data_IF_793891660986
#
_entry.id   IF_793891660986
#
_cell.length_a   1.000
_cell.length_b   1.000
_cell.length_c   1.000
_cell.angle_alpha   90.00
_cell.angle_beta   90.00
_cell.angle_gamma   90.00
#
_symmetry.space_group_name_H-M   'P 1'
#
loop_
_entity.id
_entity.type
_entity.pdbx_description
1 polymer ?
#
# COMPACT_ATOMS: atom_id res chain seq x y z
N UNK A 1 45.34 -9.63 -38.44
CA UNK A 1 44.83 -10.92 -37.80
C UNK A 1 44.70 -10.72 -36.70
N UNK A 2 43.60 -10.20 -35.78
CA UNK A 2 42.15 -10.48 -35.85
C UNK A 2 41.66 -9.53 -34.51
N UNK A 3 40.84 -8.21 -34.92
CA UNK A 3 40.54 -7.56 -34.08
C UNK A 3 39.19 -8.02 -33.50
N UNK A 4 39.34 -8.42 -32.28
CA UNK A 4 37.35 -8.60 -31.69
C UNK A 4 36.42 -7.79 -31.43
N UNK A 5 35.47 -7.53 -32.38
CA UNK A 5 34.52 -6.85 -32.26
C UNK A 5 33.53 -6.73 -30.92
N UNK A 6 33.21 -5.91 -30.93
CA UNK A 6 32.42 -4.88 -29.00
C UNK A 6 31.11 -6.41 -29.24
N UNK A 7 31.03 -7.03 -28.40
CA UNK A 7 29.53 -7.29 -27.44
C UNK A 7 28.75 -5.98 -27.30
N UNK A 8 28.00 -5.40 -28.02
CA UNK A 8 26.77 -4.44 -27.88
C UNK A 8 25.73 -4.80 -26.66
N UNK A 9 25.86 -5.19 -25.73
CA UNK A 9 24.52 -4.85 -24.35
C UNK A 9 23.95 -3.80 -24.87
N UNK A 10 23.73 -3.22 -25.86
CA UNK A 10 22.78 -2.42 -25.47
C UNK A 10 21.59 -2.54 -24.96
N UNK A 11 20.97 -1.45 -23.99
CA UNK A 11 20.09 -0.35 -24.18
C UNK A 11 19.68 0.51 -25.03
N UNK A 12 18.78 -0.04 -25.94
CA UNK A 12 18.47 0.79 -26.86
C UNK A 12 17.14 2.57 -25.85
N UNK A 13 17.64 3.12 -25.72
CA UNK A 13 17.29 4.08 -25.71
C UNK A 13 16.33 5.15 -26.77
N UNK A 14 14.90 4.71 -26.79
CA UNK A 14 14.29 5.76 -28.01
C UNK A 14 13.81 7.11 -27.33
N UNK A 15 15.01 7.89 -27.84
CA UNK A 15 15.04 8.98 -27.73
C UNK A 15 14.05 9.66 -28.83
N UNK A 16 13.01 10.34 -28.04
CA UNK A 16 11.49 10.56 -28.43
C UNK A 16 11.60 12.19 -28.28
N UNK A 17 11.98 13.04 -29.66
CA UNK A 17 12.76 13.92 -29.45
C UNK A 17 11.20 15.26 -30.20
N UNK A 18 10.42 14.84 -30.83
CA UNK A 18 9.61 14.99 -30.81
C UNK A 18 8.27 14.34 -30.79
N UNK A 19 6.92 14.99 -29.84
CA UNK A 19 5.36 14.52 -29.54
C UNK A 19 5.03 13.61 -31.00
N UNK A 20 4.90 13.72 -32.31
CA UNK A 20 4.69 12.96 -32.89
C UNK A 20 5.58 11.39 -33.21
N UNK A 21 6.49 11.61 -32.54
CA UNK A 21 7.06 10.25 -32.96
C UNK A 21 6.54 9.07 -32.11
N UNK A 22 5.56 9.36 -30.92
CA UNK A 22 4.56 8.53 -30.85
C UNK A 22 3.77 7.88 -31.28
N UNK A 23 3.75 7.93 -33.01
CA UNK A 23 3.07 7.31 -33.71
C UNK A 23 4.01 6.72 -34.29
N UNK A 24 4.94 6.44 -34.87
CA UNK A 24 5.87 5.94 -35.25
C UNK A 24 5.47 4.28 -35.46
N UNK A 25 5.20 3.58 -36.08
CA UNK A 25 4.89 2.05 -36.14
C UNK A 25 5.89 1.29 -35.96
N UNK A 26 7.24 1.53 -36.01
CA UNK A 26 8.37 0.66 -35.94
C UNK A 26 8.78 0.89 -34.45
N UNK A 27 9.28 1.97 -34.02
CA UNK A 27 8.92 2.37 -32.47
C UNK A 27 7.98 1.45 -31.68
N UNK A 28 6.82 1.58 -31.92
CA UNK A 28 5.66 0.82 -31.24
C UNK A 28 6.19 -0.87 -31.12
N UNK A 29 6.58 -1.22 -32.14
CA UNK A 29 7.04 -2.53 -32.94
C UNK A 29 8.04 -2.69 -31.78
N UNK A 30 9.02 -2.09 -31.64
CA UNK A 30 9.95 -2.59 -30.86
C UNK A 30 9.66 -2.12 -29.34
N UNK A 31 8.84 -1.17 -28.70
CA UNK A 31 8.82 -1.46 -27.44
C UNK A 31 7.48 -2.54 -26.72
N UNK A 32 6.73 -2.77 -27.60
CA UNK A 32 5.71 -3.70 -28.04
C UNK A 32 6.99 -5.59 -27.52
N UNK A 33 8.06 -5.10 -28.68
CA UNK A 33 8.99 -6.53 -28.74
C UNK A 33 9.56 -6.66 -27.43
N UNK A 34 10.03 -5.75 -26.71
CA UNK A 34 10.69 -5.39 -25.28
C UNK A 34 9.73 -5.60 -24.35
N UNK A 35 8.57 -5.67 -24.19
CA UNK A 35 7.14 -6.23 -23.45
C UNK A 35 7.29 -7.73 -23.19
N UNK A 36 6.72 -8.15 -24.56
CA UNK A 36 6.87 -9.27 -24.84
C UNK A 36 7.84 -9.95 -24.10
N UNK A 37 9.10 -9.86 -24.49
CA UNK A 37 10.24 -10.53 -24.45
C UNK A 37 10.82 -10.47 -22.81
N UNK A 38 10.68 -9.15 -21.85
CA UNK A 38 10.59 -9.57 -20.75
C UNK A 38 9.29 -10.34 -20.23
N UNK A 39 8.13 -10.20 -20.76
CA UNK A 39 6.86 -11.36 -20.02
C UNK A 39 7.48 -13.02 -20.11
N UNK A 40 7.99 -13.37 -21.61
CA UNK A 40 8.44 -14.30 -21.28
C UNK A 40 9.98 -14.80 -20.82
N UNK A 41 11.39 -13.91 -20.19
CA UNK A 41 11.79 -14.05 -19.11
C UNK A 41 11.58 -14.37 -17.88
N UNK A 42 10.11 -13.80 -17.25
CA UNK A 42 9.45 -13.99 -16.14
C UNK A 42 9.02 -15.81 -16.09
N UNK A 43 8.39 -15.74 -17.28
CA UNK A 43 8.17 -17.37 -17.73
C UNK A 43 9.23 -18.35 -17.49
N UNK A 44 10.23 -18.01 -17.90
CA UNK A 44 11.25 -18.93 -18.04
C UNK A 44 11.80 -19.16 -16.57
N UNK A 45 11.52 -18.37 -15.25
CA UNK A 45 12.26 -19.18 -13.85
C UNK A 45 11.51 -20.20 -13.98
N UNK A 46 11.65 -21.14 -13.21
CA UNK A 46 11.19 -22.68 -12.86
C UNK A 46 10.14 -22.19 -11.60
N UNK A 47 8.84 -22.66 -12.13
CA UNK A 47 7.93 -22.59 -11.03
C UNK A 47 8.02 -23.95 -10.15
N UNK A 48 8.17 -24.44 -8.68
CA UNK A 48 7.88 -24.99 -7.88
C UNK A 48 7.39 -24.42 -7.05
N UNK A 49 6.39 -25.23 -6.79
CA UNK A 49 5.42 -25.61 -5.33
C UNK A 49 3.86 -24.08 -5.58
N UNK A 50 3.00 -25.43 -5.93
CA UNK A 50 1.42 -24.94 -6.33
C UNK A 50 1.11 -25.86 -4.93
N UNK A 51 0.13 -24.73 -4.38
CA UNK A 51 -0.90 -24.87 -3.26
C UNK A 51 -1.44 -26.07 -2.85
N UNK A 52 -0.79 -26.48 -1.00
CA UNK A 52 -1.66 -27.81 -0.62
C UNK A 52 -2.48 -26.95 0.56
N UNK A 53 -3.68 -26.62 0.49
CA UNK A 53 -4.45 -26.62 1.11
C UNK A 53 -5.50 -27.82 1.94
N UNK A 54 -4.80 -28.02 2.91
CA UNK A 54 -5.23 -28.80 4.02
C UNK A 54 -5.83 -28.24 5.09
N UNK A 55 -7.43 -28.22 5.32
CA UNK A 55 -7.87 -28.75 6.88
C UNK A 55 -9.13 -29.29 6.26
N UNK A 56 -9.85 -30.54 6.95
CA UNK A 56 -10.83 -31.32 6.97
C UNK A 56 -11.61 -30.57 8.33
N UNK A 57 -12.89 -31.00 7.51
CA UNK A 57 -14.04 -30.89 8.67
C UNK A 57 -15.17 -31.18 8.00
N UNK A 58 -15.60 -32.61 8.63
CA UNK A 58 -16.83 -32.67 8.72
C UNK A 58 -18.06 -32.50 7.77
N UNK A 59 -18.91 -33.00 7.53
CA UNK A 59 -20.21 -32.23 6.33
C UNK A 59 -21.23 -32.57 7.31
N UNK A 60 -21.55 -30.97 7.38
CA UNK A 60 -23.35 -31.08 7.69
C UNK A 60 -24.09 -30.09 6.66
N UNK A 61 -25.14 -30.67 5.81
CA UNK A 61 -25.88 -29.07 4.89
C UNK A 61 -26.55 -28.35 5.62
N UNK A 62 -26.07 -27.22 5.51
CA UNK A 62 -26.77 -26.23 5.73
C UNK A 62 -27.50 -25.38 4.32
N UNK A 63 -28.79 -25.24 4.42
CA UNK A 63 -29.50 -24.22 3.59
C UNK A 63 -29.06 -23.51 3.42
N UNK A 64 -29.03 -22.42 2.62
CA UNK A 64 -28.80 -21.06 2.52
C UNK A 64 -29.03 -20.15 3.51
N UNK A 65 -28.96 -19.17 4.58
CA UNK A 65 -29.52 -17.92 4.91
C UNK A 65 -30.29 -17.06 4.20
N UNK A 66 -30.01 -17.12 2.78
CA UNK A 66 -30.23 -16.38 1.81
C UNK A 66 -31.88 -15.67 1.64
N UNK A 67 -32.85 -16.61 2.18
CA UNK A 67 -33.87 -16.60 1.58
C UNK A 67 -35.24 -15.77 2.94
N UNK A 68 -34.83 -15.64 4.23
CA UNK A 68 -35.12 -14.50 5.37
C UNK A 68 -34.70 -13.47 5.66
N UNK A 69 -33.30 -13.05 5.16
CA UNK A 69 -33.11 -11.92 5.75
C UNK A 69 -33.66 -10.72 5.53
N UNK A 70 -34.36 -9.31 6.17
CA UNK A 70 -34.89 -7.97 5.93
C UNK A 70 -33.79 -7.18 4.80
N UNK A 71 -34.60 -6.29 4.23
CA UNK A 71 -33.96 -5.73 3.08
C UNK A 71 -32.85 -5.01 3.85
N UNK A 72 -32.49 -4.57 5.57
CA UNK A 72 -32.17 -3.69 5.62
C UNK A 72 -29.93 -4.95 6.63
N UNK A 73 -30.60 -5.66 6.02
CA UNK A 73 -29.58 -7.25 6.42
C UNK A 73 -28.63 -7.11 5.16
N UNK A 74 -28.78 -6.68 3.64
CA UNK A 74 -27.96 -6.53 2.58
C UNK A 74 -27.25 -4.98 2.47
N UNK A 75 -25.94 -5.39 2.47
CA UNK A 75 -25.01 -4.58 2.41
C UNK A 75 -25.13 -3.33 1.24
N UNK A 76 -24.21 -2.55 1.51
CA UNK A 76 -24.19 -0.98 0.81
C UNK A 76 -23.63 -2.01 -1.02
N UNK A 77 -22.73 -2.87 -1.34
CA UNK A 77 -22.76 -3.73 -2.26
C UNK A 77 -23.74 -4.39 -3.51
N UNK A 78 -24.90 -4.36 -2.52
CA UNK A 78 -25.82 -4.89 -3.19
C UNK A 78 -27.10 -4.82 -4.61
N UNK A 79 -26.47 -3.20 -3.85
CA UNK A 79 -27.18 -1.77 -4.91
C UNK A 79 -26.23 -1.72 -6.01
N UNK A 80 -24.43 -1.48 -5.47
CA UNK A 80 -23.89 -1.27 -6.99
C UNK A 80 -23.65 -2.53 -7.72
N UNK A 81 -24.00 -3.44 -7.20
CA UNK A 81 -23.80 -4.62 -7.97
C UNK A 81 -24.25 -5.19 -9.60
N UNK A 82 -25.15 -4.12 -9.62
CA UNK A 82 -25.68 -4.04 -11.13
C UNK A 82 -25.97 -5.45 -11.63
N UNK A 83 -26.63 -5.35 -13.09
CA UNK A 83 -26.88 -6.90 -13.67
C UNK A 83 -25.75 -7.65 -14.04
N UNK A 84 -24.15 -7.24 -13.67
CA UNK A 84 -23.23 -7.59 -14.32
C UNK A 84 -22.87 -9.15 -13.74
N UNK A 85 -22.78 -10.02 -13.92
CA UNK A 85 -22.50 -11.14 -13.02
C UNK A 85 -20.93 -11.64 -13.03
N UNK A 86 -20.04 -11.14 -13.79
CA UNK A 86 -18.78 -10.98 -14.23
C UNK A 86 -18.39 -10.32 -12.64
N UNK A 87 -18.59 -9.06 -12.61
CA UNK A 87 -18.68 -8.19 -11.22
C UNK A 87 -18.48 -8.57 -9.95
N UNK A 88 -20.03 -9.12 -10.10
CA UNK A 88 -20.14 -9.82 -8.75
C UNK A 88 -19.45 -10.99 -8.22
N UNK A 89 -18.94 -12.02 -9.32
CA UNK A 89 -17.88 -13.03 -9.12
C UNK A 89 -16.21 -12.85 -8.71
N UNK A 90 -16.05 -11.24 -9.20
CA UNK A 90 -14.87 -10.91 -9.10
C UNK A 90 -14.98 -10.07 -7.18
N UNK A 91 -16.14 -9.71 -6.99
CA UNK A 91 -15.97 -8.61 -5.79
C UNK A 91 -16.14 -9.85 -4.82
N UNK A 92 -16.67 -11.20 -4.92
CA UNK A 92 -16.63 -11.74 -3.83
C UNK A 92 -15.44 -12.86 -3.35
N UNK A 93 -14.55 -12.50 -4.21
CA UNK A 93 -12.58 -12.73 -4.06
C UNK A 93 -12.37 -11.62 -3.16
N UNK A 94 -11.72 -12.19 -2.10
CA UNK A 94 -10.84 -11.87 -0.81
C UNK A 94 -10.27 -10.11 -1.56
N UNK A 95 -9.10 -10.93 -2.59
CA UNK A 95 -8.42 -10.07 -3.14
C UNK A 95 -8.81 -8.65 -3.70
N UNK A 96 -10.06 -8.85 -4.25
CA UNK A 96 -10.68 -7.92 -4.96
C UNK A 96 -11.18 -7.04 -4.10
N UNK A 97 -11.61 -7.77 -2.62
CA UNK A 97 -12.32 -6.48 -1.68
C UNK A 97 -11.19 -5.55 -0.97
N UNK A 98 -9.80 -5.51 -1.24
CA UNK A 98 -8.99 -4.30 -1.27
C UNK A 98 -8.15 -3.79 -2.50
N UNK A 99 -8.43 -4.41 -3.27
CA UNK A 99 -7.57 -4.24 -4.60
C UNK A 99 -8.01 -2.37 -4.98
N UNK A 100 -9.48 -1.84 -4.62
CA UNK A 100 -9.93 -0.69 -4.90
C UNK A 100 -9.20 0.66 -3.39
N UNK A 101 -8.85 -0.12 -2.91
CA UNK A 101 -8.47 0.83 -1.84
C UNK A 101 -6.71 1.27 -2.44
N UNK A 102 -6.20 2.41 -2.25
CA UNK A 102 -7.12 3.69 -1.33
C UNK A 102 -8.39 4.58 -2.08
N UNK A 103 -8.30 4.43 -2.95
CA UNK A 103 -9.89 5.02 -3.86
C UNK A 103 -10.98 4.78 -3.05
N UNK A 104 -11.53 3.91 -2.50
CA UNK A 104 -12.81 3.54 -2.06
C UNK A 104 -12.61 2.05 -1.58
N UNK A 105 -13.32 1.84 -0.06
CA UNK A 105 -13.39 0.86 0.73
C UNK A 105 -14.58 -0.02 0.35
N UNK A 106 -14.05 -1.88 -0.45
CA UNK A 106 -15.77 -2.47 -0.52
C UNK A 106 -15.63 -3.56 0.74
N UNK A 107 -14.41 -4.02 1.80
CA UNK A 107 -15.03 -4.44 2.44
C UNK A 107 -15.47 -4.43 4.24
N UNK A 108 -14.55 -2.76 4.44
CA UNK A 108 -15.28 -2.27 5.42
C UNK A 108 -14.92 -0.80 4.98
N UNK A 109 -16.35 -0.41 5.02
CA UNK A 109 -16.48 1.29 4.46
C UNK A 109 -16.31 2.23 5.63
N UNK A 110 -15.16 2.86 5.91
CA UNK A 110 -14.95 3.51 6.75
C UNK A 110 -15.81 5.10 6.01
N UNK A 111 -16.96 5.91 6.62
CA UNK A 111 -17.94 6.50 6.33
C UNK A 111 -17.64 7.34 5.38
N UNK A 112 -16.60 7.51 4.65
CA UNK A 112 -15.96 9.03 3.91
C UNK A 112 -14.88 7.99 2.40
N UNK A 113 -14.99 6.85 2.44
CA UNK A 113 -14.46 6.12 1.41
C UNK A 113 -15.37 5.26 0.87
N UNK A 114 -16.91 4.57 1.19
CA UNK A 114 -17.56 3.81 0.38
C UNK A 114 -17.52 4.61 -0.84
N UNK A 115 -18.35 3.75 -1.85
CA UNK A 115 -18.14 4.37 -3.11
C UNK A 115 -19.48 4.94 -3.10
N UNK A 116 -20.38 5.37 -2.92
CA UNK A 116 -21.63 5.75 -2.92
C UNK A 116 -21.16 7.38 -2.37
N UNK A 117 -20.17 8.12 -1.48
CA UNK A 117 -19.80 8.63 -0.88
C UNK A 117 -18.50 9.58 -1.85
N UNK A 118 -17.86 8.71 -2.42
CA UNK A 118 -16.99 9.20 -3.14
C UNK A 118 -17.08 9.36 -4.40
N UNK A 119 -18.53 8.60 -5.61
CA UNK A 119 -18.34 8.99 -6.57
C UNK A 119 -20.00 9.85 -6.84
N UNK A 120 -20.89 9.41 -6.04
CA UNK A 120 -22.53 10.14 -5.82
C UNK A 120 -22.64 10.06 -7.00
N UNK A 121 -22.83 8.52 -7.40
CA UNK A 121 -23.27 8.24 -8.98
C UNK A 121 -23.45 6.48 -8.81
N UNK A 122 -24.31 5.86 -9.45
CA UNK A 122 -24.67 4.37 -9.93
C UNK A 122 -23.38 4.08 -10.51
N UNK A 123 -23.37 2.46 -10.56
CA UNK A 123 -21.88 2.02 -11.12
C UNK A 123 -22.10 1.80 -12.70
N UNK A 124 -23.35 2.34 -13.25
CA UNK A 124 -23.47 2.29 -14.78
C UNK A 124 -22.77 3.59 -15.58
N UNK A 125 -21.38 4.03 -14.86
CA UNK A 125 -20.50 4.75 -15.68
C UNK A 125 -19.39 4.12 -16.34
N UNK A 126 -19.60 4.50 -17.98
CA UNK A 126 -18.70 3.32 -18.69
C UNK A 126 -17.22 3.51 -18.55
N UNK A 127 -16.52 4.46 -17.56
CA UNK A 127 -15.15 4.37 -17.26
C UNK A 127 -14.75 4.18 -16.16
N UNK A 128 -15.47 4.84 -15.12
CA UNK A 128 -15.54 4.09 -14.35
C UNK A 128 -15.51 2.17 -13.25
N UNK A 129 -16.65 2.17 -14.45
CA UNK A 129 -17.02 0.59 -14.31
C UNK A 129 -15.90 -0.29 -15.02
N UNK A 130 -15.40 0.06 -16.01
CA UNK A 130 -14.16 -0.94 -16.65
C UNK A 130 -12.96 -0.55 -15.86
N UNK A 131 -12.66 0.43 -15.39
CA UNK A 131 -11.71 0.79 -14.35
C UNK A 131 -11.85 -0.33 -13.12
N UNK A 132 -12.86 -0.26 -12.55
CA UNK A 132 -13.15 -1.18 -11.51
C UNK A 132 -12.85 -2.74 -11.91
N UNK A 133 -13.69 -3.20 -12.99
CA UNK A 133 -13.42 -4.35 -13.54
C UNK A 133 -12.20 -4.88 -13.57
N UNK A 134 -11.62 -3.69 -14.28
CA UNK A 134 -9.63 -4.27 -14.38
C UNK A 134 -9.35 -4.10 -13.13
N UNK A 135 -9.11 -3.43 -12.22
CA UNK A 135 -8.51 -3.94 -11.00
C UNK A 135 -8.94 -4.63 -10.09
N UNK A 136 -10.28 -5.56 -10.08
CA UNK A 136 -10.61 -6.54 -9.68
C UNK A 136 -9.96 -8.05 -9.83
N UNK A 137 -10.35 -7.75 -11.60
CA UNK A 137 -9.44 -8.59 -12.44
C UNK A 137 -8.15 -8.78 -12.25
N UNK A 138 -7.26 -8.31 -12.11
CA UNK A 138 -5.82 -7.74 -11.62
C UNK A 138 -6.19 -8.47 -10.21
N UNK A 139 -6.74 -8.35 -9.80
CA UNK A 139 -5.98 -8.57 -8.03
C UNK A 139 -6.31 -10.10 -7.57
N UNK A 140 -7.30 -10.58 -8.85
CA UNK A 140 -7.90 -11.85 -8.85
C UNK A 140 -6.89 -12.80 -9.50
N UNK A 141 -6.29 -12.11 -10.02
CA UNK A 141 -5.05 -12.85 -10.95
C UNK A 141 -3.43 -12.66 -10.44
N UNK A 142 -3.45 -12.44 -9.54
CA UNK A 142 -2.44 -12.17 -8.95
C UNK A 142 -1.45 -11.39 -9.03
N UNK A 143 -2.12 -10.07 -10.27
CA UNK A 143 -1.33 -9.61 -10.50
C UNK A 143 -0.94 -9.52 -11.69
N UNK A 144 -1.51 -10.44 -12.86
CA UNK A 144 -1.02 -11.06 -14.07
C UNK A 144 -2.29 -10.08 -15.23
N UNK A 145 -1.43 -9.33 -15.45
CA UNK A 145 -2.39 -8.48 -17.31
C UNK A 145 -2.79 -9.65 -18.33
N UNK A 146 -3.68 -10.14 -18.47
CA UNK A 146 -4.51 -10.86 -19.17
C UNK A 146 -5.36 -10.63 -20.09
N UNK A 147 -5.95 -10.91 -21.17
CA UNK A 147 -6.65 -10.36 -22.23
C UNK A 147 -8.09 -9.35 -21.50
N UNK A 148 -8.60 -10.20 -20.62
CA UNK A 148 -9.68 -9.73 -20.18
C UNK A 148 -9.31 -8.02 -19.22
N UNK A 149 -7.89 -7.88 -18.47
CA UNK A 149 -7.52 -6.82 -17.90
C UNK A 149 -7.21 -6.07 -19.15
N UNK A 150 -6.65 -6.16 -20.62
CA UNK A 150 -6.52 -5.15 -21.39
C UNK A 150 -7.54 -4.44 -21.99
N UNK A 151 -8.40 -5.86 -22.61
CA UNK A 151 -9.93 -4.96 -22.89
C UNK A 151 -10.94 -4.09 -22.08
N UNK A 152 -10.49 -4.47 -20.62
CA UNK A 152 -11.30 -3.35 -19.58
C UNK A 152 -10.21 -1.64 -19.61
N UNK A 153 -8.97 -1.57 -19.43
CA UNK A 153 -8.09 -0.79 -19.42
C UNK A 153 -8.33 0.01 -21.00
N UNK A 154 -8.56 -0.60 -22.03
CA UNK A 154 -8.79 0.08 -23.32
C UNK A 154 -10.29 0.81 -23.41
N UNK A 155 -11.15 0.23 -22.92
CA UNK A 155 -12.40 0.63 -22.73
C UNK A 155 -12.61 2.03 -22.08
N UNK A 156 -11.88 1.88 -20.78
CA UNK A 156 -12.23 3.03 -19.46
C UNK A 156 -10.95 3.75 -20.25
N UNK A 157 -9.94 3.90 -21.24
CA UNK A 157 -9.23 4.73 -21.62
C UNK A 157 -9.49 5.57 -22.12
N UNK A 158 -10.47 4.67 -23.70
CA UNK A 158 -11.31 5.36 -24.53
C UNK A 158 -12.28 6.35 -24.13
N UNK A 159 -12.81 5.92 -22.79
CA UNK A 159 -14.03 6.86 -22.38
C UNK A 159 -13.33 7.56 -21.69
N UNK A 160 -12.54 7.64 -20.92
CA UNK A 160 -11.89 9.26 -20.61
C UNK A 160 -11.38 9.58 -21.82
N UNK A 161 -10.23 9.60 -22.68
CA UNK A 161 -10.23 10.41 -24.09
C UNK A 161 -11.42 10.99 -24.46
N UNK A 162 -12.48 10.42 -24.69
CA UNK A 162 -13.52 11.20 -25.01
C UNK A 162 -14.18 12.00 -24.28
N UNK A 163 -14.40 12.07 -22.94
CA UNK A 163 -14.69 12.89 -21.71
C UNK A 163 -13.70 14.25 -21.64
N UNK A 164 -12.27 14.15 -22.00
CA UNK A 164 -11.43 15.07 -22.05
C UNK A 164 -11.70 16.51 -23.25
N UNK A 165 -12.75 16.57 -24.04
CA UNK A 165 -12.87 16.80 -25.08
C UNK A 165 -14.20 18.20 -24.16
N UNK A 166 -14.47 17.88 -23.18
CA UNK A 166 -15.45 18.82 -22.14
C UNK A 166 -15.23 18.92 -20.58
N UNK A 167 -15.01 19.48 -20.61
CA UNK A 167 -14.66 20.11 -19.03
C UNK A 167 -15.62 19.73 -18.35
N UNK A 168 -16.25 19.65 -18.37
CA UNK A 168 -17.76 18.74 -17.14
C UNK A 168 -17.49 17.85 -17.32
N UNK A 169 -17.40 16.86 -18.65
CA UNK A 169 -17.27 15.32 -18.64
C UNK A 169 -15.48 14.99 -17.73
N UNK A 170 -14.92 15.87 -18.05
CA UNK A 170 -13.25 15.57 -17.44
C UNK A 170 -13.72 15.55 -16.10
N UNK A 171 -14.10 16.92 -15.48
CA UNK A 171 -14.03 16.95 -14.15
C UNK A 171 -14.61 16.13 -13.57
N UNK A 172 -15.94 15.14 -13.78
CA UNK A 172 -17.23 14.56 -13.42
C UNK A 172 -16.10 13.08 -12.04
N UNK A 173 -16.39 13.37 -11.20
CA UNK A 173 -16.03 12.01 -10.24
C UNK A 173 -15.80 11.05 -10.60
N UNK A 174 -16.93 9.81 -11.74
CA UNK A 174 -16.58 8.83 -12.47
C UNK A 174 -15.55 9.11 -12.89
N UNK A 175 -14.60 10.21 -14.22
CA UNK A 175 -13.31 9.95 -14.82
C UNK A 175 -12.07 10.44 -13.99
N UNK A 176 -12.62 11.06 -12.84
CA UNK A 176 -11.43 10.74 -11.91
C UNK A 176 -11.13 9.87 -11.17
N UNK A 177 -12.17 8.97 -10.50
CA UNK A 177 -12.27 7.54 -9.87
C UNK A 177 -11.36 7.05 -11.16
N UNK A 178 -11.94 6.85 -12.25
CA UNK A 178 -11.74 5.54 -13.25
C UNK A 178 -9.65 5.99 -13.23
N UNK A 179 -9.06 7.26 -13.38
CA UNK A 179 -8.09 7.89 -13.56
C UNK A 179 -7.22 7.13 -12.64
N UNK A 180 -7.63 7.31 -11.08
CA UNK A 180 -7.15 7.05 -10.00
C UNK A 180 -6.90 5.38 -9.62
N UNK A 181 -7.80 4.59 -10.18
CA UNK A 181 -7.72 2.93 -10.63
C UNK A 181 -7.16 2.69 -11.59
N UNK A 182 -7.06 3.68 -12.67
CA UNK A 182 -5.89 3.10 -13.47
C UNK A 182 -4.32 3.26 -13.07
N UNK A 183 -3.55 4.24 -12.52
CA UNK A 183 -3.19 4.49 -11.43
C UNK A 183 -2.44 3.55 -10.55
N UNK A 184 -3.62 3.54 -9.94
CA UNK A 184 -2.94 2.11 -8.85
C UNK A 184 -2.64 0.84 -9.22
N UNK A 185 -3.86 0.20 -10.44
CA UNK A 185 -2.82 -0.65 -10.85
C UNK A 185 -1.69 -1.04 -11.84
N UNK A 186 -1.30 0.60 -12.16
CA UNK A 186 0.24 0.52 -12.92
C UNK A 186 0.84 1.03 -11.64
N UNK A 187 0.68 1.70 -10.57
CA UNK A 187 1.64 1.73 -9.18
C UNK A 187 1.94 0.32 -8.63
N UNK A 188 0.78 -0.77 -8.61
CA UNK A 188 1.07 -2.32 -8.51
C UNK A 188 2.16 -3.21 -9.38
N UNK A 189 2.13 -2.76 -10.62
CA UNK A 189 3.07 -3.20 -11.75
C UNK A 189 4.09 -2.28 -11.61
N UNK A 190 4.78 -1.30 -10.75
CA UNK A 190 5.89 -0.85 -10.49
C UNK A 190 5.94 0.14 -11.86
N UNK A 191 4.81 0.96 -12.50
CA UNK A 191 5.30 1.48 -13.77
C UNK A 191 5.26 3.21 -13.41
N UNK A 192 6.17 3.78 -13.32
CA UNK A 192 6.49 4.78 -12.93
C UNK A 192 5.86 6.00 -13.74
N UNK A 193 5.79 6.08 -15.10
CA UNK A 193 5.57 6.52 -15.90
C UNK A 193 4.74 6.73 -15.91
N UNK A 194 3.48 5.96 -16.21
CA UNK A 194 2.14 6.00 -16.59
C UNK A 194 1.74 5.87 -14.93
N UNK A 195 1.87 6.20 -13.64
CA UNK A 195 1.51 6.80 -12.56
C UNK A 195 1.36 8.04 -12.94
N UNK A 196 3.06 8.49 -13.06
CA UNK A 196 3.31 10.02 -13.12
C UNK A 196 1.86 10.91 -14.39
N UNK A 197 1.99 10.21 -15.67
CA UNK A 197 0.75 10.42 -17.00
C UNK A 197 -0.07 10.54 -15.66
N UNK A 198 -1.01 10.01 -15.00
CA UNK A 198 -2.27 9.93 -14.47
C UNK A 198 -2.10 10.77 -13.62
N UNK A 199 -1.37 10.81 -12.48
CA UNK A 199 -1.40 11.82 -11.72
C UNK A 199 -1.28 13.03 -12.27
N UNK A 200 -0.47 13.27 -13.07
CA UNK A 200 -0.28 14.77 -13.77
C UNK A 200 -1.63 15.31 -14.70
N UNK A 201 -1.96 14.46 -15.33
CA UNK A 201 -3.24 14.51 -15.61
C UNK A 201 -4.52 15.30 -14.20
N UNK A 202 -4.33 14.30 -13.57
CA UNK A 202 -5.67 14.70 -12.45
C UNK A 202 -5.02 16.42 -11.47
N UNK A 203 -3.17 16.47 -11.84
CA UNK A 203 -2.81 17.66 -11.18
C UNK A 203 -3.86 19.09 -12.00
N UNK A 204 -3.72 18.52 -13.43
CA UNK A 204 -3.94 19.93 -14.34
C UNK A 204 -5.83 19.78 -14.22
N UNK A 205 -6.58 18.90 -14.00
CA UNK A 205 -8.03 18.50 -13.96
C UNK A 205 -8.40 19.61 -12.58
N UNK A 206 -7.39 19.43 -11.70
CA UNK A 206 -7.39 19.98 -9.80
C UNK A 206 -7.25 21.54 -10.38
N UNK A 207 -6.23 21.96 -11.57
CA UNK A 207 -6.28 23.70 -11.55
C UNK A 207 -7.45 24.24 -12.36
N UNK A 208 -7.84 23.07 -13.80
CA UNK A 208 -9.05 23.16 -13.90
C UNK A 208 -10.26 23.77 -13.41
N UNK A 209 -10.65 23.07 -12.32
CA UNK A 209 -11.64 22.76 -11.24
C UNK A 209 -11.49 23.89 -10.59
N UNK A 210 -10.42 24.60 -9.88
CA UNK A 210 -10.61 25.74 -9.82
C UNK A 210 -11.09 26.90 -10.11
N UNK A 211 -10.96 27.13 -11.51
CA UNK A 211 -11.48 28.26 -12.36
C UNK A 211 -13.15 27.71 -12.75
N UNK A 212 -13.98 26.73 -12.51
CA UNK A 212 -15.03 26.67 -12.81
C UNK A 212 -15.99 26.61 -11.87
N UNK A 213 -15.79 26.48 -10.44
CA UNK A 213 -16.92 26.18 -9.47
C UNK A 213 -16.97 24.85 -8.99
N UNK A 214 -15.97 23.43 -9.85
CA UNK A 214 -16.74 22.45 -9.51
C UNK A 214 -16.43 22.09 -8.17
N UNK A 215 -17.51 21.62 -7.62
CA UNK A 215 -17.36 20.56 -6.23
C UNK A 215 -16.89 19.54 -6.23
N UNK A 216 -15.85 18.61 -5.56
CA UNK A 216 -14.98 17.86 -5.84
C UNK A 216 -15.64 17.04 -3.82
N UNK A 217 -15.99 16.17 -4.28
CA UNK A 217 -15.99 15.72 -2.98
C UNK A 217 -15.06 14.83 -1.97
N UNK A 218 -15.38 15.03 -0.46
CA UNK A 218 -13.93 14.64 0.49
C UNK A 218 -13.50 13.75 0.25
N UNK A 219 -14.60 12.44 -0.29
CA UNK A 219 -13.92 11.01 -0.79
C UNK A 219 -13.16 11.19 -1.40
N UNK A 220 -13.35 11.89 -3.03
CA UNK A 220 -12.51 11.61 -4.09
C UNK A 220 -11.42 12.80 -3.56
N UNK A 221 -11.39 13.94 -2.95
CA UNK A 221 -10.26 14.51 -2.78
C UNK A 221 -9.23 13.22 -1.61
N UNK A 222 -9.55 12.44 -0.32
CA UNK A 222 -8.82 11.87 0.19
C UNK A 222 -8.52 10.42 -1.08
N UNK A 223 -9.10 10.15 -2.56
CA UNK A 223 -8.71 9.11 -2.74
C UNK A 223 -7.32 9.70 -3.83
N UNK A 224 -8.02 10.85 -4.49
CA UNK A 224 -6.34 11.51 -4.82
C UNK A 224 -5.42 11.84 -4.20
N UNK A 225 -5.52 11.69 -2.42
CA UNK A 225 -4.01 11.87 -1.80
C UNK A 225 -3.88 10.65 -1.67
N UNK A 226 -4.53 9.86 -1.10
CA UNK A 226 -3.96 8.70 -0.81
C UNK A 226 -3.03 7.78 -1.96
N UNK A 227 -4.02 7.73 -3.26
CA UNK A 227 -3.27 7.35 -4.08
C UNK A 227 -1.97 8.22 -4.49
N UNK A 228 -2.34 9.21 -4.92
CA UNK A 228 -0.73 9.75 -5.28
C UNK A 228 0.67 9.46 -3.64
N UNK A 229 0.03 9.59 -2.94
CA UNK A 229 0.97 8.95 -1.76
C UNK A 229 1.87 7.67 -1.88
N UNK A 230 0.51 6.58 -2.40
CA UNK A 230 0.83 5.26 -2.59
C UNK A 230 1.90 5.06 -3.41
N UNK A 231 1.46 5.65 -4.44
CA UNK A 231 2.10 5.38 -5.84
C UNK A 231 3.26 5.77 -5.84
N UNK A 232 3.88 7.08 -5.33
CA UNK A 232 5.18 7.56 -5.17
C UNK A 232 5.83 6.82 -4.26
N UNK A 233 5.10 6.09 -3.23
CA UNK A 233 5.88 4.65 -2.04
C UNK A 233 6.41 4.13 -3.32
N UNK A 234 5.38 3.06 -4.23
CA UNK A 234 5.50 1.81 -4.91
C UNK A 234 6.52 2.21 -5.88
N UNK A 235 6.60 3.47 -6.37
CA UNK A 235 7.09 3.16 -7.84
C UNK A 235 8.47 4.27 -8.30
N UNK A 236 8.32 5.46 -6.74
CA UNK A 236 9.16 6.53 -6.73
C UNK A 236 8.57 7.73 -7.73
N UNK A 237 7.29 7.34 -7.97
CA UNK A 237 6.79 8.95 -8.85
C UNK A 237 6.29 10.20 -7.87
N UNK A 238 6.85 11.21 -8.60
CA UNK A 238 6.62 12.27 -7.94
C UNK A 238 5.33 13.13 -7.01
N UNK A 239 5.39 13.24 -6.28
CA UNK A 239 4.21 13.63 -6.01
C UNK A 239 3.45 15.00 -6.11
N UNK A 240 2.20 15.01 -6.67
CA UNK A 240 1.59 16.26 -7.08
C UNK A 240 0.78 16.89 -5.75
N UNK A 241 0.41 16.43 -4.81
CA UNK A 241 -0.11 16.65 -3.56
C UNK A 241 0.62 16.25 -2.57
N UNK A 242 0.37 17.17 -1.35
CA UNK A 242 0.47 16.51 -0.01
C UNK A 242 -0.75 17.10 1.46
N UNK A 243 0.10 16.70 2.27
CA UNK A 243 -1.31 16.45 3.50
C UNK A 243 -1.63 17.86 4.17
N UNK A 244 -1.28 19.21 3.08
CA UNK A 244 -1.45 20.38 3.75
C UNK A 244 -2.65 20.83 2.22
N UNK A 245 -2.83 20.32 0.91
CA UNK A 245 -3.01 20.37 -0.06
C UNK A 245 -4.63 20.47 0.32
N UNK A 246 -5.40 19.84 0.61
CA UNK A 246 -6.94 19.69 0.42
C UNK A 246 -6.90 20.06 2.29
N UNK A 247 -8.15 20.77 2.71
CA UNK A 247 -7.97 21.28 3.91
C UNK A 247 -8.64 20.12 4.76
N UNK A 248 -9.53 19.35 4.40
CA UNK A 248 -10.16 17.69 4.75
C UNK A 248 -9.05 17.28 5.41
N UNK A 249 -7.95 16.92 4.79
CA UNK A 249 -6.93 16.27 5.18
C UNK A 249 -5.58 17.01 6.81
N UNK A 250 -5.93 18.66 6.44
CA UNK A 250 -5.38 18.56 7.41
C UNK A 250 -5.22 18.48 9.05
N UNK A 251 -4.32 17.76 9.79
CA UNK A 251 -4.49 17.48 10.95
C UNK A 251 -3.42 18.22 11.81
N UNK A 252 -3.42 18.97 12.98
CA UNK A 252 -2.96 19.05 13.97
C UNK A 252 -2.71 18.82 15.48
N UNK A 253 -1.87 18.50 15.84
CA UNK A 253 -1.66 17.89 17.06
C UNK A 253 -2.85 19.19 18.14
N UNK A 254 -3.26 17.78 19.40
CA UNK A 254 -4.27 18.41 19.93
C UNK A 254 -3.35 18.92 21.18
N UNK A 255 -4.05 20.26 21.35
CA UNK A 255 -3.10 21.10 22.21
C UNK A 255 -3.33 20.60 23.80
N UNK A 256 -4.21 20.03 24.06
CA UNK A 256 -4.81 19.53 25.26
C UNK A 256 -4.37 18.15 25.67
N UNK A 257 -3.68 17.36 24.40
CA UNK A 257 -3.36 15.78 24.88
C UNK A 257 -1.61 16.02 24.91
N UNK A 258 -1.00 16.97 25.48
CA UNK A 258 0.59 17.30 25.05
C UNK A 258 1.68 15.91 25.12
N UNK A 259 1.38 15.25 26.31
CA UNK A 259 1.73 13.71 26.77
C UNK A 259 1.84 12.68 26.16
N UNK A 260 0.87 13.32 24.88
CA UNK A 260 0.59 11.76 23.86
C UNK A 260 1.87 11.95 22.89
N UNK A 261 2.26 13.23 22.33
CA UNK A 261 3.28 13.79 21.29
C UNK A 261 4.63 13.35 21.91
N UNK A 262 5.10 12.82 22.68
CA UNK A 262 6.68 12.26 23.05
C UNK A 262 7.12 10.91 22.22
N UNK A 263 8.15 11.03 22.28
CA UNK A 263 9.63 10.25 22.00
C UNK A 263 8.86 9.17 22.98
N UNK A 264 9.02 8.40 21.95
CA UNK A 264 9.62 6.75 22.95
C UNK A 264 10.95 6.72 23.46
N UNK A 265 11.14 6.07 24.66
CA UNK A 265 12.30 6.22 25.33
C UNK A 265 13.74 5.30 24.38
N UNK A 266 13.37 4.74 23.45
CA UNK A 266 14.31 4.11 22.95
C UNK A 266 14.87 4.45 21.72
N UNK A 267 14.24 5.44 21.24
CA UNK A 267 14.19 6.53 20.14
C UNK A 267 14.69 7.73 20.81
N UNK A 268 14.27 8.70 22.05
CA UNK A 268 15.25 9.37 22.72
C UNK A 268 16.52 9.01 23.33
N UNK A 269 16.72 8.10 23.60
CA UNK A 269 18.41 7.84 23.25
C UNK A 269 19.58 7.48 22.49
N UNK A 270 18.42 7.83 21.33
CA UNK A 270 19.09 7.78 19.91
C UNK A 270 18.45 9.06 19.32
N UNK A 271 18.02 9.93 19.96
CA UNK A 271 17.72 11.03 19.32
C UNK A 271 18.94 12.15 18.46
N UNK A 272 19.84 11.90 18.36
CA UNK A 272 21.11 12.06 17.86
C UNK A 272 21.68 11.65 16.65
N UNK A 273 21.07 10.75 16.09
CA UNK A 273 20.66 9.88 15.06
C UNK A 273 20.09 10.20 14.14
N UNK A 274 18.85 11.38 14.40
CA UNK A 274 17.53 11.57 13.73
C UNK A 274 17.82 13.05 13.44
N UNK A 275 17.11 13.77 12.48
CA UNK A 275 16.70 15.29 12.47
C UNK A 275 15.51 15.67 12.80
N UNK A 276 15.43 16.71 13.41
CA UNK A 276 13.99 17.34 14.04
C UNK A 276 12.92 17.09 13.56
N UNK A 277 13.21 16.76 11.88
CA UNK A 277 11.32 16.51 11.40
C UNK A 277 11.22 15.05 12.00
N UNK A 278 12.59 14.29 11.21
CA UNK A 278 11.84 12.75 11.81
C UNK A 278 11.09 12.42 12.94
N UNK A 279 11.76 13.11 14.20
CA UNK A 279 11.89 13.19 15.40
C UNK A 279 10.18 13.76 15.77
N UNK A 280 10.09 14.73 15.34
CA UNK A 280 8.62 15.31 15.43
C UNK A 280 7.51 14.50 14.67
N UNK A 281 7.73 13.46 13.46
CA UNK A 281 7.05 12.44 12.54
C UNK A 281 6.94 11.18 14.33
N UNK A 282 8.08 10.78 14.24
CA UNK A 282 7.97 9.95 15.46
C UNK A 282 7.18 10.17 16.78
N UNK A 283 6.99 11.06 16.77
CA UNK A 283 6.18 11.47 18.60
C UNK A 283 4.59 11.51 17.71
N UNK A 284 4.26 12.01 16.74
CA UNK A 284 3.05 11.93 16.13
C UNK A 284 3.18 10.51 16.05
N UNK A 285 3.41 9.22 15.69
CA UNK A 285 3.35 7.96 15.67
C UNK A 285 3.17 7.31 16.75
N UNK A 286 3.72 7.39 17.91
CA UNK A 286 3.90 7.42 19.10
C UNK A 286 2.09 8.30 20.01
N UNK A 287 1.75 9.20 19.76
CA UNK A 287 0.40 9.75 19.92
C UNK A 287 -0.75 8.83 19.23
N UNK A 288 -0.70 7.99 18.15
CA UNK A 288 -1.35 6.87 17.63
C UNK A 288 -1.28 5.72 18.55
N UNK A 289 -0.33 5.73 18.65
CA UNK A 289 -0.13 4.61 19.76
C UNK A 289 -0.83 4.50 20.74
N UNK A 290 -1.26 5.99 21.49
CA UNK A 290 -1.73 5.77 22.65
C UNK A 290 -2.58 6.14 22.71
N UNK A 291 -3.75 6.38 21.51
CA UNK A 291 -4.87 6.45 21.33
C UNK A 291 -5.32 5.08 20.76
N UNK A 292 -4.64 4.52 19.83
CA UNK A 292 -4.56 2.66 19.83
C UNK A 292 -5.08 2.29 20.90
N UNK A 293 -4.37 2.24 21.93
CA UNK A 293 -4.30 1.74 23.48
C UNK A 293 -5.08 1.89 24.48
N UNK A 294 -5.91 3.29 24.16
CA UNK A 294 -7.26 4.15 25.20
C UNK A 294 -7.77 2.51 25.35
N UNK A 295 -8.20 2.20 26.20
CA UNK A 295 -9.69 1.63 27.13
C UNK A 295 -10.43 2.13 26.56
N UNK A 296 -11.27 1.34 25.65
CA UNK A 296 -12.76 1.62 24.61
C UNK A 296 -12.43 2.51 23.25
N UNK A 297 -11.11 2.82 23.64
CA UNK A 297 -10.92 2.85 21.57
C UNK A 297 -11.63 1.52 20.92
N UNK A 298 -12.29 2.04 19.82
CA UNK A 298 -12.74 1.17 18.34
C UNK A 298 -12.72 1.83 17.60
N UNK A 299 -12.28 1.26 16.37
CA UNK A 299 -11.83 1.49 15.09
C UNK A 299 -13.49 1.92 14.44
N UNK A 300 -14.47 2.11 15.41
CA UNK A 300 -16.21 2.38 15.15
C UNK A 300 -16.49 3.54 14.79
N UNK A 301 -16.01 4.75 15.58
CA UNK A 301 -16.56 5.98 15.27
C UNK A 301 -16.41 6.72 14.30
N UNK A 302 -17.01 6.64 12.83
CA UNK A 302 -16.55 7.24 11.98
C UNK A 302 -15.70 8.99 12.23
N UNK A 303 -16.01 9.58 13.48
CA UNK A 303 -14.90 11.22 13.79
C UNK A 303 -13.85 11.02 13.88
N UNK A 304 -13.70 9.35 15.23
CA UNK A 304 -12.10 8.82 15.31
C UNK A 304 -11.51 7.82 14.18
N UNK A 305 -12.19 7.35 13.46
CA UNK A 305 -11.50 6.98 12.03
C UNK A 305 -10.89 8.28 11.06
N UNK A 306 -11.81 9.47 11.22
CA UNK A 306 -11.24 10.45 10.10
C UNK A 306 -10.26 11.49 10.68
N UNK A 307 -10.57 11.44 12.22
CA UNK A 307 -8.99 12.00 12.91
C UNK A 307 -7.68 11.30 12.65
N UNK A 308 -8.07 10.09 12.56
CA UNK A 308 -7.00 8.71 13.01
C UNK A 308 -6.30 8.94 10.80
N UNK A 309 -7.05 8.43 10.28
CA UNK A 309 -7.03 8.63 8.98
C UNK A 309 -6.15 10.06 8.58
N UNK A 310 -6.56 11.05 8.75
CA UNK A 310 -5.99 12.60 8.83
C UNK A 310 -4.24 12.47 9.26
N UNK A 311 -4.12 12.09 10.69
CA UNK A 311 -2.89 12.02 11.09
C UNK A 311 -2.15 10.89 10.46
N UNK A 312 -2.36 9.69 10.04
CA UNK A 312 -2.04 9.15 9.30
C UNK A 312 -1.73 9.60 7.50
N UNK A 313 -2.43 10.41 7.12
CA UNK A 313 -1.81 11.49 6.05
C UNK A 313 -0.71 12.24 6.32
N UNK A 314 -0.95 12.79 7.25
CA UNK A 314 0.19 13.48 7.80
C UNK A 314 1.35 13.52 7.73
N UNK A 315 1.52 11.92 8.68
CA UNK A 315 2.49 11.30 8.54
C UNK A 315 2.98 10.71 8.07
N UNK A 316 2.47 10.02 6.97
CA UNK A 316 2.88 9.22 5.73
C UNK A 316 3.62 10.32 4.46
N UNK A 317 2.96 11.48 5.07
CA UNK A 317 3.50 12.22 3.69
C UNK A 317 4.53 12.72 3.73
N UNK A 318 4.87 13.12 5.10
CA UNK A 318 5.57 13.96 5.88
C UNK A 318 7.33 12.78 5.91
N UNK A 319 6.82 11.39 6.41
CA UNK A 319 7.98 10.26 6.43
C UNK A 319 8.65 10.56 4.68
N UNK A 320 7.48 10.41 3.49
CA UNK A 320 8.12 10.27 2.08
C UNK A 320 9.12 11.28 1.98
N UNK A 321 8.28 12.76 2.08
CA UNK A 321 9.23 13.93 2.01
C UNK A 321 10.14 14.09 3.06
N UNK A 322 11.16 12.94 3.83
CA UNK A 322 12.06 13.42 4.75
C UNK A 322 13.44 13.02 3.72
N UNK A 323 13.96 13.42 3.84
CA UNK A 323 15.80 13.22 3.19
C UNK A 323 15.97 12.19 3.54
N UNK A 324 16.09 11.44 1.94
CA UNK A 324 17.47 9.83 2.31
C UNK A 324 18.47 10.23 2.69
N UNK A 325 18.89 10.52 3.60
CA UNK A 325 20.21 11.04 3.80
C UNK A 325 21.05 9.50 3.75
N UNK A 326 21.07 8.15 4.11
CA UNK A 326 21.45 6.88 4.23
C UNK A 326 20.61 5.53 3.99
N UNK A 327 21.40 4.59 3.92
CA UNK A 327 20.14 3.79 3.96
C UNK A 327 19.71 3.26 5.18
N UNK A 328 20.24 3.17 6.24
CA UNK A 328 19.87 3.28 7.46
C UNK A 328 18.44 3.74 8.18
N UNK A 329 18.75 5.27 7.53
CA UNK A 329 17.51 6.24 7.69
C UNK A 329 16.50 5.59 6.80
N UNK A 330 16.46 5.37 5.78
CA UNK A 330 15.44 5.15 5.38
C UNK A 330 14.52 4.24 5.38
N UNK A 331 15.78 2.74 6.16
CA UNK A 331 15.07 1.90 6.66
C UNK A 331 14.50 2.22 8.07
N UNK A 332 14.74 2.76 8.76
CA UNK A 332 13.75 3.90 10.20
C UNK A 332 12.81 4.23 9.48
N UNK A 333 12.83 5.30 8.37
CA UNK A 333 11.47 5.90 8.14
C UNK A 333 10.72 4.58 7.67
N UNK A 334 10.77 3.66 6.95
CA UNK A 334 10.14 2.61 6.19
C UNK A 334 9.73 1.44 7.24
N UNK A 335 10.20 1.16 8.60
CA UNK A 335 9.63 0.74 9.67
C UNK A 335 8.85 1.60 10.31
N UNK A 336 9.11 2.83 10.74
CA UNK A 336 7.77 4.25 11.43
C UNK A 336 6.76 4.18 10.48
N UNK A 337 6.95 4.00 9.07
CA UNK A 337 6.05 3.75 7.96
C UNK A 337 4.80 2.75 8.44
N UNK A 338 5.72 1.16 7.99
CA UNK A 338 5.02 0.34 8.55
C UNK A 338 3.76 0.23 10.14
N UNK A 339 5.07 0.83 10.95
CA UNK A 339 4.48 0.80 12.41
C UNK A 339 3.07 1.79 11.98
N UNK A 340 3.18 3.08 12.11
CA UNK A 340 1.74 3.80 11.51
C UNK A 340 0.48 3.00 10.77
N UNK A 341 1.02 2.52 9.72
CA UNK A 341 0.01 1.33 9.15
C UNK A 341 -0.57 0.85 9.91
N UNK A 342 0.31 -0.26 10.59
CA UNK A 342 -0.36 -0.96 11.52
C UNK A 342 -0.97 -0.59 12.45
N UNK A 343 -0.66 0.65 13.61
CA UNK A 343 -1.48 1.28 14.75
C UNK A 343 -2.70 2.01 13.94
N UNK A 344 -2.86 1.91 12.90
CA UNK A 344 -4.00 2.46 11.69
C UNK A 344 -5.35 1.77 11.93
N UNK A 345 -6.46 1.97 11.57
CA UNK A 345 -8.33 1.45 11.67
C UNK A 345 -7.71 0.20 10.14
N UNK A 346 -8.67 -0.53 9.87
CA UNK A 346 -8.74 -1.75 9.34
C UNK A 346 -8.78 -1.36 7.77
N UNK A 347 -8.39 -0.31 7.46
CA UNK A 347 -8.71 -0.24 5.66
C UNK A 347 -6.84 -0.56 5.59
N UNK A 348 -5.96 0.40 6.16
CA UNK A 348 -4.74 0.69 5.99
C UNK A 348 -3.84 -0.98 6.25
N UNK A 349 -4.49 -1.67 6.71
CA UNK A 349 -3.76 -3.01 7.83
C UNK A 349 -3.77 -4.05 6.78
N UNK A 350 -4.93 -4.10 5.63
CA UNK A 350 -5.65 -4.93 5.02
C UNK A 350 -5.18 -4.41 2.84
N UNK A 351 -4.26 -2.77 3.23
CA UNK A 351 -3.88 -2.79 2.04
C UNK A 351 -2.93 -3.54 1.16
N UNK A 352 -2.51 -3.02 0.25
CA UNK A 352 -0.77 -3.37 -0.14
C UNK A 352 0.07 -2.71 0.07
N UNK A 353 0.21 -1.88 0.81
CA UNK A 353 1.34 -0.73 1.40
C UNK A 353 2.30 -1.72 2.59
N UNK A 354 1.26 -2.11 4.12
CA UNK A 354 2.40 -3.05 4.79
C UNK A 354 3.68 -3.49 4.19
N UNK A 355 2.99 -5.11 3.43
CA UNK A 355 3.17 -5.78 2.42
C UNK A 355 4.29 -4.76 1.48
N UNK A 356 4.90 -3.96 0.96
CA UNK A 356 5.51 -3.59 0.01
C UNK A 356 6.69 -2.76 1.02
N UNK A 357 5.69 -1.97 1.80
CA UNK A 357 6.70 -1.30 2.85
C UNK A 357 7.91 -2.26 3.70
N UNK A 358 7.10 -3.23 3.89
CA UNK A 358 7.92 -4.56 4.64
C UNK A 358 9.02 -5.02 3.90
N UNK A 359 8.90 -5.24 2.17
CA UNK A 359 9.87 -5.96 1.05
C UNK A 359 10.82 -4.89 1.15
N UNK A 360 10.51 -3.60 0.97
CA UNK A 360 11.00 -2.58 0.95
C UNK A 360 12.24 -2.57 1.98
N UNK A 361 11.84 -1.87 3.30
CA UNK A 361 12.46 -2.36 4.55
C UNK A 361 13.57 -3.40 4.59
N UNK A 362 13.14 -4.75 4.11
CA UNK A 362 13.94 -6.07 4.14
C UNK A 362 14.98 -5.86 2.91
N UNK A 363 14.76 -5.44 1.74
CA UNK A 363 16.20 -4.92 1.26
C UNK A 363 17.27 -3.86 1.43
N UNK A 364 16.96 -2.60 2.45
CA UNK A 364 17.22 -1.89 2.88
C UNK A 364 18.69 -2.51 4.33
N UNK A 365 17.85 -3.61 4.97
CA UNK A 365 18.35 -4.14 6.06
C UNK A 365 19.04 -5.46 5.19
N UNK A 366 18.78 -6.03 4.47
CA UNK A 366 19.79 -6.81 3.84
C UNK A 366 21.38 -6.09 3.26
N UNK A 367 21.37 -4.58 2.43
CA UNK A 367 21.93 -4.04 1.73
C UNK A 367 22.84 -3.72 2.81
N UNK A 368 22.64 -3.24 4.22
CA UNK A 368 22.74 -2.45 5.38
C UNK A 368 23.47 -3.50 6.37
N UNK A 369 23.22 -5.02 6.18
CA UNK A 369 23.43 -5.72 7.54
C UNK A 369 24.76 -5.88 8.07
N UNK A 370 26.10 -5.58 7.04
CA UNK A 370 27.49 -6.08 7.38
C UNK A 370 27.58 -4.52 7.82
N UNK A 371 27.17 -3.46 7.90
CA UNK A 371 27.30 -2.63 8.65
C UNK A 371 27.51 -1.91 9.78
N UNK A 372 28.98 -1.65 10.49
CA UNK A 372 29.07 -1.18 12.04
C UNK A 372 28.26 -0.47 12.62
N UNK A 373 27.56 0.64 12.19
CA UNK A 373 26.52 1.74 12.52
C UNK A 373 25.28 0.44 13.59
N UNK A 374 25.04 -0.90 12.54
CA UNK A 374 24.28 -1.97 13.68
C UNK A 374 24.74 -2.21 15.17
N UNK A 375 26.00 -2.38 15.01
CA UNK A 375 26.65 -2.86 16.36
C UNK A 375 26.17 -1.82 17.60
N UNK A 376 26.26 -0.33 17.29
CA UNK A 376 25.80 0.37 17.92
C UNK A 376 24.61 0.68 18.46
N UNK A 377 23.15 0.07 17.35
CA UNK A 377 22.03 0.57 17.16
C UNK A 377 21.29 -0.87 17.58
N UNK A 378 21.68 -2.04 18.24
CA UNK A 378 21.18 -3.51 17.88
C UNK A 378 19.86 -3.72 18.46
N UNK A 379 19.33 -2.67 19.65
CA UNK A 379 17.81 -2.45 19.66
C UNK A 379 16.82 -2.21 18.77
N UNK A 380 17.25 -1.27 18.12
CA UNK A 380 16.66 -0.52 17.23
C UNK A 380 16.44 -1.32 15.70
N UNK A 381 17.39 -2.37 15.60
CA UNK A 381 17.04 -2.83 14.48
C UNK A 381 16.34 -4.05 15.04
N UNK A 382 16.70 -4.81 16.09
CA UNK A 382 15.58 -5.76 16.71
C UNK A 382 14.18 -5.45 16.34
N UNK A 383 13.85 -4.13 16.89
CA UNK A 383 12.44 -3.42 16.49
C UNK A 383 12.26 -3.64 15.06
N UNK A 384 13.26 -2.93 13.90
CA UNK A 384 12.74 -2.96 12.67
C UNK A 384 12.72 -4.50 12.15
N UNK A 385 13.74 -5.53 12.44
CA UNK A 385 13.45 -6.44 11.77
C UNK A 385 12.16 -7.47 12.56
N UNK A 386 11.68 -7.38 13.66
CA UNK A 386 10.59 -7.97 14.02
C UNK A 386 9.42 -7.25 13.72
N UNK A 387 9.23 -5.88 13.43
CA UNK A 387 8.46 -5.08 12.90
C UNK A 387 7.97 -5.78 11.10
N UNK A 388 9.30 -5.40 10.44
CA UNK A 388 9.08 -5.90 9.15
C UNK A 388 8.62 -7.30 8.86
N UNK A 389 9.57 -8.23 10.20
CA UNK A 389 9.24 -9.80 9.36
C UNK A 389 7.21 -10.15 10.12
N UNK A 390 6.94 -9.24 11.28
CA UNK A 390 5.58 -9.88 11.87
C UNK A 390 4.33 -9.29 11.09
N UNK A 391 4.73 -8.21 10.44
CA UNK A 391 4.04 -7.56 8.84
C UNK A 391 4.11 -7.91 7.44
N UNK A 392 5.17 -8.77 7.23
CA UNK A 392 5.06 -9.08 5.60
C UNK A 392 4.77 -10.17 5.01
N UNK A 393 4.51 -10.09 4.08
CA UNK A 393 3.71 -10.83 3.02
C UNK A 393 4.28 -12.48 3.34
N UNK A 394 3.61 -13.45 3.82
CA UNK A 394 3.61 -14.72 3.49
C UNK A 394 4.66 -15.25 2.48
N UNK A 395 5.08 -16.10 2.76
CA UNK A 395 6.52 -16.12 1.30
C UNK A 395 7.65 -15.48 1.28
N UNK A 396 8.16 -15.87 0.32
CA UNK A 396 10.04 -15.66 0.10
C UNK A 396 10.29 -14.27 0.95
N UNK A 397 9.56 -13.45 1.65
CA UNK A 397 9.74 -12.10 1.86
C UNK A 397 9.74 -12.60 3.44
N UNK A 398 8.57 -12.95 3.64
CA UNK A 398 8.76 -14.02 5.34
C UNK A 398 9.80 -14.39 5.89
N UNK A 399 10.21 -15.32 4.75
CA UNK A 399 11.23 -16.17 5.13
C UNK A 399 12.96 -15.67 4.79
N UNK A 400 12.61 -14.55 4.33
CA UNK A 400 13.79 -13.75 4.41
C UNK A 400 14.29 -13.20 5.13
N UNK A 401 13.06 -12.47 6.03
CA UNK A 401 13.42 -11.83 7.43
C UNK A 401 13.57 -12.76 8.35
N UNK A 402 12.89 -14.05 8.40
CA UNK A 402 13.54 -15.34 9.72
C UNK A 402 14.85 -15.30 9.18
N UNK A 403 15.64 -15.53 7.97
CA UNK A 403 17.09 -16.11 7.47
C UNK A 403 17.56 -14.56 8.15
N UNK A 404 17.28 -13.58 7.79
CA UNK A 404 18.35 -12.50 8.11
C UNK A 404 18.59 -11.89 9.97
N UNK A 405 17.15 -12.36 10.75
CA UNK A 405 16.79 -12.88 11.96
C UNK A 405 17.70 -14.01 12.78
N UNK A 406 17.66 -15.06 12.18
CA UNK A 406 18.47 -15.40 12.37
C UNK A 406 20.21 -15.38 12.46
N UNK A 407 20.65 -14.81 11.10
CA UNK A 407 22.08 -14.86 11.30
C UNK A 407 22.34 -13.19 12.09
N UNK A 408 21.64 -12.76 12.31
CA UNK A 408 21.79 -11.59 13.62
C UNK A 408 21.61 -12.61 14.60
N UNK A 409 20.72 -13.13 15.05
CA UNK A 409 21.00 -14.07 16.38
C UNK A 409 22.45 -14.65 16.64
N UNK A 410 22.65 -14.95 15.79
CA UNK A 410 24.10 -16.17 15.72
C UNK A 410 25.47 -15.49 15.87
N UNK A 411 25.10 -13.69 15.30
CA UNK A 411 26.15 -12.63 15.47
C UNK A 411 26.33 -11.72 16.41
N UNK A 412 25.22 -10.91 16.66
CA UNK A 412 24.54 -9.44 17.22
C UNK A 412 23.95 -9.37 18.27
N UNK A 413 23.05 -10.53 17.86
CA UNK A 413 22.13 -10.79 19.44
C UNK A 413 21.57 -11.76 19.59
N UNK A 414 23.33 -12.43 20.47
CA UNK A 414 23.48 -13.26 21.60
C UNK A 414 23.38 -13.04 22.50
N UNK A 415 21.96 -13.28 23.33
CA UNK A 415 21.53 -12.55 24.65
C UNK A 415 21.58 -11.65 25.15
N UNK A 416 20.59 -11.42 24.05
CA UNK A 416 19.76 -9.71 24.14
C UNK A 416 18.35 -10.07 24.38
N UNK A 417 17.79 -10.99 23.96
CA UNK A 417 16.72 -11.65 24.19
C UNK A 417 16.69 -13.07 23.86
N UNK A 418 16.01 -14.11 25.17
CA UNK A 418 15.88 -15.38 24.83
C UNK A 418 13.89 -15.53 25.23
N UNK A 419 12.81 -14.83 25.74
CA UNK A 419 11.48 -14.89 25.73
C UNK A 419 11.07 -13.86 25.19
N UNK A 420 9.53 -14.23 24.74
CA UNK A 420 8.90 -13.30 23.72
C UNK A 420 8.84 -12.42 24.78
N UNK A 421 8.83 -12.40 25.99
CA UNK A 421 8.64 -11.13 26.99
C UNK A 421 9.58 -10.09 26.70
N UNK A 422 10.97 -10.52 27.06
CA UNK A 422 12.14 -9.81 26.81
C UNK A 422 12.22 -9.05 25.49
N UNK A 423 11.55 -9.74 24.02
CA UNK A 423 11.49 -8.88 23.35
C UNK A 423 10.47 -8.00 23.37
N UNK A 424 9.15 -8.31 23.65
CA UNK A 424 8.34 -7.09 23.93
C UNK A 424 8.80 -6.07 24.48
N UNK A 425 9.49 -6.32 25.84
CA UNK A 425 10.35 -5.55 26.77
C UNK A 425 11.05 -4.26 25.68
N UNK A 426 11.96 -4.77 24.70
CA UNK A 426 12.80 -4.08 24.12
C UNK A 426 11.40 -3.57 22.85
N UNK A 427 10.74 -3.94 22.15
CA UNK A 427 9.80 -3.34 21.28
C UNK A 427 9.53 -2.16 21.87
N UNK A 428 8.90 -2.78 23.38
CA UNK A 428 8.47 -1.41 23.82
C UNK A 428 8.58 -0.06 24.09
N UNK A 429 10.34 -0.24 24.07
CA UNK A 429 11.47 0.96 24.12
C UNK A 429 10.84 2.00 23.09
N UNK A 430 10.26 1.04 21.92
CA UNK A 430 9.83 1.98 20.41
C UNK A 430 8.78 2.42 20.31
N UNK A 431 8.18 2.37 19.16
CA UNK A 431 6.52 2.23 18.96
C UNK A 431 6.06 0.69 19.30
N UNK A 432 5.54 0.51 19.95
CA UNK A 432 4.66 -0.69 20.61
C UNK A 432 3.29 -0.13 21.07
N UNK A 433 2.54 -0.94 20.21
CA UNK A 433 0.59 -1.17 20.83
C UNK A 433 0.61 -2.72 20.88
N UNK A 434 0.25 -3.33 22.11
CA UNK A 434 0.65 -4.20 22.59
C UNK A 434 -1.63 -4.70 21.79
N UNK A 435 -2.40 -3.70 21.72
CA UNK A 435 -3.61 -4.30 21.01
C UNK A 435 -3.58 -4.13 19.55
N UNK A 436 -2.50 -3.60 18.83
CA UNK A 436 -2.18 -3.64 17.03
C UNK A 436 -1.20 -4.53 16.80
N UNK A 437 -0.40 -4.99 17.61
CA UNK A 437 1.07 -6.05 17.26
C UNK A 437 1.53 -7.06 17.85
N UNK A 438 1.06 -7.08 19.15
CA UNK A 438 1.03 -8.28 19.46
C UNK A 438 0.74 -9.68 19.25
N UNK A 439 -0.43 -9.87 18.47
CA UNK A 439 -0.97 -11.20 18.06
C UNK A 439 0.35 -12.03 16.88
N UNK A 440 0.73 -10.63 15.92
CA UNK A 440 1.44 -10.76 14.81
C UNK A 440 2.91 -11.00 14.59
N UNK A 441 3.49 -10.31 15.89
CA UNK A 441 4.34 -10.56 16.40
C UNK A 441 4.51 -11.65 17.41
N UNK A 442 3.56 -11.98 18.49
CA UNK A 442 3.66 -13.76 18.62
C UNK A 442 3.48 -14.74 17.82
N UNK A 443 2.83 -14.75 16.51
CA UNK A 443 2.73 -15.65 15.43
C UNK A 443 4.30 -15.69 14.79
N UNK A 444 4.70 -14.54 14.51
CA UNK A 444 6.10 -14.63 13.78
C UNK A 444 6.95 -15.46 14.96
N UNK A 445 6.79 -14.92 16.37
CA UNK A 445 8.14 -15.38 17.28
C UNK A 445 8.01 -16.44 17.64
N UNK A 446 7.11 -17.54 17.47
CA UNK A 446 6.52 -18.94 17.42
C UNK A 446 7.22 -19.83 16.04
N UNK A 447 7.41 -18.98 14.74
CA UNK A 447 7.18 -19.61 13.49
C UNK A 447 9.31 -19.45 13.69
N UNK A 448 9.81 -18.62 14.50
CA UNK A 448 11.35 -18.49 14.44
C UNK A 448 11.85 -19.63 15.21
N UNK A 449 11.13 -19.88 16.84
CA UNK A 449 11.14 -20.64 17.94
C UNK A 449 10.38 -21.78 17.98
N UNK A 450 10.43 -22.33 17.00
CA UNK A 450 9.29 -23.98 17.22
C UNK A 450 9.52 -24.59 18.58
N UNK A 451 8.76 -24.34 18.99
CA UNK A 451 8.74 -25.48 20.60
C UNK A 451 9.09 -26.42 20.03
N UNK A 452 9.49 -27.39 20.93
CA UNK A 452 10.16 -28.95 20.49
C UNK A 452 9.18 -30.04 21.09
N UNK A 453 7.56 -29.38 20.78
CA UNK A 453 6.63 -29.53 21.74
C UNK A 453 5.91 -31.07 20.61
N UNK A 454 6.44 -31.02 19.30
CA UNK A 454 5.76 -31.76 18.29
C UNK A 454 6.84 -32.92 17.99
N UNK A 455 7.35 -33.49 19.04
CA UNK A 455 8.01 -35.30 18.55
C UNK A 455 7.70 -35.93 19.73
N UNK A 456 6.62 -36.01 20.44
CA UNK A 456 6.46 -37.25 21.25
C UNK A 456 4.86 -38.32 20.53
#
# INVERSE_FOLDING_TARGET
MDSDPHKETGFQFISIQNPEDTKDREKRRVARSHAVKQALRSKRRPQEGTLGSGIGASGQMLVPWSIFAPASAYGPFESIMGDSPRLRALISHTAARHAAEPVFSVADPVVFQDFGSVFRTDLDDPALLNALKLTFAFAVTGGNVDQECLDYQGQAMSTIRERMNSPEAALSLPTLGAILLLAGVEARLGMRWQVQLHMGAIRQLLELGQSRTIYLTDGIKRAIFWQDLNSSIMTGSDRIIDHTTFAELQWKRDPFAADFFVLAPGFEKRIHLFTNDYVEVLKDIHALQCVQDLPGYSCQNPVEMLRVDNQQASIGSRLVDLPKLSPYMEACYLAAYLSACMLCCKVWRHSVMPSHVSLHLLRKLQESNGDPFWDGQIELLIWMLHMGGSFSPKGSVHDDYKALLQENHDSRFTGKYSSLEELVAIMSQFIWSEKAYRAQVEEFWEEIHPSIDATQ
#
